data_IF_688133085607
#
_entry.id   IF_688133085607
#
_cell.length_a   1.000
_cell.length_b   1.000
_cell.length_c   1.000
_cell.angle_alpha   90.00
_cell.angle_beta   90.00
_cell.angle_gamma   90.00
#
_symmetry.space_group_name_H-M   'P 1'
#
loop_
_entity.id
_entity.type
_entity.pdbx_description
1 polymer ?
#
# COMPACT_ATOMS: atom_id res chain seq x y z
N UNK A 1 -30.89 -23.19 -48.71
CA UNK A 1 -30.01 -21.65 -47.92
C UNK A 1 -31.17 -20.83 -47.41
N UNK A 2 -31.23 -20.19 -45.85
CA UNK A 2 -32.14 -19.70 -45.47
C UNK A 2 -30.61 -19.23 -44.63
N UNK A 3 -30.91 -17.57 -44.73
CA UNK A 3 -30.20 -17.22 -43.63
C UNK A 3 -30.58 -16.41 -42.08
N UNK A 4 -30.50 -17.53 -41.20
CA UNK A 4 -31.05 -16.72 -40.43
C UNK A 4 -29.98 -15.51 -39.55
N UNK A 5 -30.52 -14.74 -38.94
CA UNK A 5 -30.18 -13.42 -38.92
C UNK A 5 -30.06 -12.91 -37.26
N UNK A 6 -29.10 -13.27 -36.33
CA UNK A 6 -29.37 -13.25 -35.14
C UNK A 6 -29.27 -11.70 -34.87
N UNK A 7 -30.43 -11.03 -34.29
CA UNK A 7 -30.53 -9.88 -33.34
C UNK A 7 -29.79 -9.72 -32.11
N UNK A 8 -28.52 -9.37 -32.15
CA UNK A 8 -28.05 -8.98 -30.66
C UNK A 8 -29.18 -7.89 -29.87
N UNK A 9 -29.57 -8.27 -28.57
CA UNK A 9 -30.39 -7.01 -27.70
C UNK A 9 -29.16 -6.61 -27.21
N UNK A 10 -28.98 -5.31 -26.94
CA UNK A 10 -27.96 -5.32 -25.72
C UNK A 10 -28.77 -4.39 -24.35
N UNK A 11 -28.57 -5.01 -23.52
CA UNK A 11 -29.01 -4.69 -22.50
C UNK A 11 -28.28 -3.42 -21.59
N UNK A 12 -28.77 -2.09 -21.53
CA UNK A 12 -28.00 -1.78 -20.18
C UNK A 12 -27.98 -1.58 -18.99
N UNK A 13 -26.81 -2.28 -18.62
CA UNK A 13 -26.14 -2.13 -17.18
C UNK A 13 -26.81 -1.25 -15.83
N UNK A 14 -27.06 -1.93 -14.96
CA UNK A 14 -28.10 -0.62 -13.47
C UNK A 14 -26.99 0.46 -13.59
N UNK A 15 -27.13 1.40 -13.32
CA UNK A 15 -26.63 2.41 -12.81
C UNK A 15 -27.24 2.84 -10.97
N UNK A 16 -26.66 2.35 -9.83
CA UNK A 16 -27.19 2.58 -9.01
C UNK A 16 -26.16 3.81 -8.00
N UNK A 17 -26.91 4.96 -7.83
CA UNK A 17 -26.80 5.64 -6.87
C UNK A 17 -27.43 5.48 -5.69
N UNK A 18 -26.69 5.38 -4.61
CA UNK A 18 -27.35 5.18 -3.41
C UNK A 18 -26.20 6.47 -2.94
N UNK A 19 -28.23 7.67 -2.53
CA UNK A 19 -28.23 7.77 -1.29
C UNK A 19 -27.82 8.52 -0.46
N UNK A 20 -28.08 10.04 -0.58
CA UNK A 20 -27.75 11.00 0.30
C UNK A 20 -29.33 11.01 1.66
N UNK A 21 -28.20 10.97 2.85
CA UNK A 21 -29.42 11.49 4.03
C UNK A 21 -29.52 12.81 4.15
N UNK A 22 -31.29 12.56 4.23
CA UNK A 22 -31.95 13.82 4.23
C UNK A 22 -31.97 14.18 5.64
N UNK A 23 -31.64 15.55 5.85
CA UNK A 23 -31.72 16.01 7.73
C UNK A 23 -33.32 17.00 7.41
N UNK A 24 -34.02 16.37 8.51
CA UNK A 24 -35.41 16.75 8.34
C UNK A 24 -35.25 18.76 9.13
N UNK A 25 -36.11 19.09 8.77
CA UNK A 25 -35.93 20.48 8.76
C UNK A 25 -36.62 20.41 10.51
N UNK A 26 -36.45 21.96 10.84
CA UNK A 26 -37.11 22.45 12.37
C UNK A 26 -37.21 23.73 12.43
N UNK A 27 -38.29 24.28 11.91
CA UNK A 27 -39.14 25.38 11.82
C UNK A 27 -38.87 26.45 13.06
N UNK A 28 -38.92 27.56 13.39
CA UNK A 28 -39.04 28.00 15.07
C UNK A 28 -39.20 29.45 14.80
N UNK A 29 -39.60 30.67 13.71
CA UNK A 29 -40.26 31.87 13.89
C UNK A 29 -39.67 32.65 14.81
N UNK A 30 -39.31 34.51 14.62
CA UNK A 30 -39.55 35.37 15.05
C UNK A 30 -38.53 36.46 16.03
N UNK A 31 -37.83 37.72 15.25
CA UNK A 31 -37.18 38.49 16.22
C UNK A 31 -38.44 38.98 16.83
N UNK A 32 -38.25 39.79 17.70
CA UNK A 32 -37.62 41.75 17.63
C UNK A 32 -36.54 42.33 18.30
N UNK A 33 -36.33 43.59 17.82
CA UNK A 33 -34.99 44.29 18.59
C UNK A 33 -34.96 45.00 19.58
N UNK A 34 -33.51 45.10 20.32
CA UNK A 34 -33.15 45.93 21.31
C UNK A 34 -31.64 45.82 21.90
N UNK A 35 -31.32 47.23 21.54
CA UNK A 35 -29.92 47.42 21.87
C UNK A 35 -29.21 47.49 22.74
N UNK A 36 -27.93 46.69 23.19
CA UNK A 36 -26.67 47.62 24.14
C UNK A 36 -25.49 46.88 23.95
N UNK A 37 -24.60 47.84 23.16
CA UNK A 37 -23.08 46.82 23.70
C UNK A 37 -22.63 46.21 24.89
N UNK A 38 -21.78 45.39 24.41
CA UNK A 38 -21.09 45.04 25.74
C UNK A 38 -20.10 43.88 25.53
N UNK A 39 -18.62 43.91 25.34
CA UNK A 39 -17.66 42.84 25.73
C UNK A 39 -17.41 42.02 24.19
N UNK A 40 -16.29 42.25 23.84
CA UNK A 40 -15.62 41.28 22.80
C UNK A 40 -14.70 40.16 23.24
N UNK A 41 -15.84 39.15 23.16
CA UNK A 41 -14.71 38.10 23.92
C UNK A 41 -14.70 36.98 22.37
N UNK A 42 -13.72 36.37 22.05
CA UNK A 42 -12.90 35.65 21.21
C UNK A 42 -14.10 34.38 20.54
N UNK A 43 -14.31 33.97 19.66
CA UNK A 43 -14.78 33.28 19.56
C UNK A 43 -14.20 31.77 19.44
N UNK A 44 -14.16 30.87 20.17
CA UNK A 44 -13.62 29.31 20.66
C UNK A 44 -13.73 29.08 19.16
N UNK A 45 -12.68 28.06 19.15
CA UNK A 45 -12.65 27.05 17.60
C UNK A 45 -13.39 26.13 18.48
N UNK A 46 -14.17 25.83 16.91
CA UNK A 46 -14.69 24.28 16.98
C UNK A 46 -14.19 22.97 17.01
N UNK A 47 -13.81 22.65 18.21
CA UNK A 47 -13.47 21.52 18.38
C UNK A 47 -13.04 20.67 17.17
N UNK A 48 -11.73 20.08 17.44
CA UNK A 48 -11.70 18.84 15.70
C UNK A 48 -12.75 17.63 16.30
N UNK A 49 -13.41 16.78 15.48
CA UNK A 49 -13.51 15.70 15.69
C UNK A 49 -12.33 14.38 16.06
N UNK A 50 -12.85 14.26 17.21
CA UNK A 50 -11.87 13.03 17.96
C UNK A 50 -11.66 12.00 16.70
N UNK A 51 -10.28 11.91 16.55
CA UNK A 51 -9.79 10.89 15.95
C UNK A 51 -10.67 9.56 16.83
N UNK A 52 -11.72 8.80 16.27
CA UNK A 52 -11.38 7.01 16.20
C UNK A 52 -10.05 6.53 16.83
N UNK A 53 -10.25 5.94 18.30
CA UNK A 53 -8.93 5.18 18.84
C UNK A 53 -8.50 4.04 17.51
N UNK A 54 -7.45 3.88 17.34
CA UNK A 54 -6.97 2.72 16.25
C UNK A 54 -6.84 1.66 16.96
N UNK A 55 -8.04 0.42 16.86
CA UNK A 55 -8.42 -0.97 17.31
C UNK A 55 -6.67 -1.40 18.16
N UNK A 56 -7.16 -1.92 18.81
CA UNK A 56 -5.91 -2.30 19.84
C UNK A 56 -5.30 -3.18 18.80
N UNK A 57 -3.74 -3.49 18.69
CA UNK A 57 -3.37 -4.09 17.82
C UNK A 57 -3.13 -5.38 18.22
N UNK A 58 -3.75 -6.30 17.06
CA UNK A 58 -3.23 -7.62 17.33
C UNK A 58 -1.98 -8.16 17.35
N UNK A 59 -1.21 -8.47 18.68
CA UNK A 59 0.00 -9.25 18.56
C UNK A 59 -0.28 -10.96 19.47
N UNK A 60 0.28 -11.41 18.41
CA UNK A 60 0.58 -12.65 18.68
C UNK A 60 2.03 -13.18 19.30
N UNK A 61 2.17 -12.85 19.78
CA UNK A 61 3.99 -12.88 20.63
C UNK A 61 4.68 -14.78 19.74
N UNK A 62 4.20 -15.46 19.27
CA UNK A 62 4.80 -16.45 18.44
C UNK A 62 5.36 -16.16 17.46
N UNK A 63 4.77 -15.00 16.71
CA UNK A 63 5.36 -14.34 15.16
C UNK A 63 6.26 -13.31 15.39
N UNK A 64 6.13 -12.48 16.68
CA UNK A 64 7.07 -11.40 16.50
C UNK A 64 8.24 -11.38 16.55
N UNK A 65 9.16 -12.28 16.74
CA UNK A 65 10.55 -12.90 16.21
C UNK A 65 10.49 -13.31 14.90
N UNK A 66 9.54 -13.48 13.81
CA UNK A 66 10.08 -13.80 12.64
C UNK A 66 9.39 -12.65 11.91
N UNK A 67 8.35 -11.79 12.05
CA UNK A 67 8.34 -10.24 11.62
C UNK A 67 9.48 -9.68 11.60
N UNK A 68 9.96 -9.46 13.56
CA UNK A 68 11.58 -8.51 13.19
C UNK A 68 12.66 -8.95 12.77
N UNK A 69 12.51 -10.32 12.54
CA UNK A 69 13.54 -10.73 11.49
C UNK A 69 13.82 -10.33 10.30
N UNK A 70 12.79 -10.59 10.01
CA UNK A 70 12.37 -10.04 8.07
C UNK A 70 12.49 -9.02 8.36
N UNK A 71 12.22 -7.84 8.64
CA UNK A 71 12.69 -6.89 8.92
C UNK A 71 13.94 -5.88 8.70
N UNK A 72 14.67 -6.99 9.59
CA UNK A 72 16.07 -6.70 9.60
C UNK A 72 16.82 -7.19 8.62
N UNK A 73 16.39 -8.24 7.80
CA UNK A 73 17.03 -9.11 7.02
C UNK A 73 16.43 -8.16 5.25
N UNK A 74 15.32 -8.25 5.07
CA UNK A 74 15.22 -7.87 3.49
C UNK A 74 15.34 -6.76 3.19
N UNK A 75 16.40 -6.05 3.29
CA UNK A 75 17.19 -4.92 2.28
C UNK A 75 18.26 -6.33 1.78
N UNK A 76 18.67 -6.86 2.26
CA UNK A 76 19.64 -8.15 1.34
C UNK A 76 18.88 -9.13 0.49
N UNK A 77 17.45 -9.01 0.21
CA UNK A 77 16.98 -9.45 -0.79
C UNK A 77 16.62 -8.90 -1.68
N UNK A 78 16.45 -7.90 -1.84
CA UNK A 78 16.71 -6.68 -3.01
C UNK A 78 14.97 -6.66 -3.35
N UNK A 79 14.83 -5.52 -4.27
CA UNK A 79 13.73 -5.28 -4.46
C UNK A 79 12.98 -5.70 -5.80
N UNK A 80 11.76 -6.27 -5.43
CA UNK A 80 11.03 -7.52 -6.74
C UNK A 80 11.06 -7.31 -7.95
N UNK A 81 11.55 -5.46 -8.34
CA UNK A 81 11.40 -4.72 -9.92
C UNK A 81 13.11 -4.19 -9.98
N UNK A 82 13.57 -4.70 -9.34
CA UNK A 82 14.98 -3.96 -9.33
C UNK A 82 15.86 -5.00 -10.81
N UNK A 83 16.04 -4.51 -11.63
CA UNK A 83 16.83 -5.11 -12.61
C UNK A 83 17.63 -5.22 -12.91
N UNK A 84 18.87 -4.38 -12.22
CA UNK A 84 20.38 -3.87 -12.02
C UNK A 84 20.85 -5.34 -11.17
N UNK A 85 20.13 -5.99 -10.16
CA UNK A 85 20.69 -6.90 -9.34
C UNK A 85 20.74 -8.43 -10.40
N UNK A 86 19.99 -8.40 -11.19
CA UNK A 86 19.66 -9.75 -11.65
C UNK A 86 19.40 -10.15 -12.75
N UNK A 87 20.13 -8.67 -13.91
CA UNK A 87 20.80 -8.87 -15.26
C UNK A 87 22.63 -8.75 -15.47
N UNK A 88 22.83 -10.02 -14.92
CA UNK A 88 23.84 -10.40 -16.45
C UNK A 88 24.09 -10.68 -17.55
N UNK A 89 22.40 -10.85 -18.13
CA UNK A 89 22.22 -11.68 -19.62
C UNK A 89 21.35 -10.63 -20.41
N UNK A 90 21.01 -9.49 -19.73
CA UNK A 90 20.29 -8.27 -21.02
C UNK A 90 21.24 -7.38 -21.37
N UNK A 91 21.44 -7.51 -22.44
CA UNK A 91 21.95 -6.97 -23.36
C UNK A 91 21.46 -5.15 -23.92
N UNK A 92 20.22 -4.91 -22.82
CA UNK A 92 19.98 -3.52 -22.34
C UNK A 92 20.25 -2.95 -20.82
N UNK A 93 20.44 -1.61 -20.60
CA UNK A 93 20.60 -1.63 -19.86
C UNK A 93 19.33 -1.78 -18.17
N UNK A 94 19.79 -2.65 -17.37
CA UNK A 94 18.83 -2.65 -16.29
C UNK A 94 17.95 -2.11 -15.57
N UNK A 95 16.38 -1.55 -15.71
CA UNK A 95 15.95 -1.14 -14.68
C UNK A 95 16.08 -1.19 -13.32
N UNK A 96 16.31 0.14 -12.80
CA UNK A 96 16.09 0.15 -11.13
C UNK A 96 15.00 0.07 -10.38
N UNK A 97 15.00 -0.96 -9.14
CA UNK A 97 13.73 -0.66 -8.26
C UNK A 97 12.91 0.54 -8.42
N UNK A 98 11.38 0.65 -8.28
CA UNK A 98 10.80 1.65 -8.31
C UNK A 98 10.00 1.69 -7.37
N UNK A 99 9.24 3.12 -6.55
CA UNK A 99 8.40 3.55 -5.78
C UNK A 99 7.38 2.90 -6.25
N UNK A 100 6.07 2.37 -5.69
CA UNK A 100 4.47 2.21 -6.33
C UNK A 100 3.83 3.92 -5.34
N UNK A 101 2.74 3.65 -5.83
CA UNK A 101 1.67 4.46 -5.27
C UNK A 101 0.46 2.93 -4.84
N UNK A 102 -0.26 2.88 -3.81
CA UNK A 102 -1.06 2.12 -3.64
C UNK A 102 -2.52 2.49 -4.01
N UNK A 103 -3.27 1.38 -4.73
CA UNK A 103 -4.28 1.89 -5.38
C UNK A 103 -5.68 2.17 -4.55
N UNK A 104 -5.70 1.89 -3.19
CA UNK A 104 -6.60 2.50 -2.42
C UNK A 104 -7.43 3.66 -2.42
N UNK A 105 -8.27 4.14 -2.59
CA UNK A 105 -8.54 5.82 -2.66
C UNK A 105 -8.84 5.89 -1.61
N UNK A 106 -9.28 5.54 -0.74
CA UNK A 106 -9.89 5.72 1.11
C UNK A 106 -9.08 5.03 1.76
N UNK A 107 -9.07 4.96 3.31
CA UNK A 107 -8.40 4.60 4.22
C UNK A 107 -7.00 4.70 4.72
N UNK A 108 -6.60 4.10 5.81
CA UNK A 108 -5.22 4.10 6.76
C UNK A 108 -4.08 4.18 5.20
N UNK A 109 -4.61 3.42 3.98
CA UNK A 109 -3.70 2.89 2.90
C UNK A 109 -3.48 3.79 1.36
N UNK A 110 -4.50 4.48 1.57
CA UNK A 110 -4.75 5.58 0.38
C UNK A 110 -3.35 6.42 0.05
N UNK A 111 -2.86 6.64 -1.27
CA UNK A 111 -1.90 6.91 -1.10
C UNK A 111 -0.11 6.89 -1.24
N UNK A 112 -0.44 6.03 -0.10
CA UNK A 112 0.94 5.26 0.13
C UNK A 112 2.31 4.91 -0.57
N UNK A 113 3.17 5.77 -0.99
CA UNK A 113 4.32 5.18 -1.54
C UNK A 113 4.97 4.06 -0.64
N UNK A 114 5.49 2.96 -1.54
CA UNK A 114 5.86 1.92 -1.25
C UNK A 114 6.77 1.13 -2.10
N UNK A 115 7.81 0.16 -1.41
CA UNK A 115 8.29 -1.13 -2.82
C UNK A 115 8.63 -2.41 -1.85
N UNK A 116 8.05 -3.07 -2.42
CA UNK A 116 7.95 -4.58 -1.61
C UNK A 116 9.14 -5.39 -2.31
N UNK A 117 9.73 -6.49 -1.06
CA UNK A 117 11.08 -6.76 -1.04
C UNK A 117 10.47 -8.41 -0.98
N UNK A 118 10.82 -9.44 -1.64
CA UNK A 118 10.33 -10.73 -1.53
C UNK A 118 11.60 -11.34 -1.32
N UNK A 119 11.59 -13.05 -0.11
CA UNK A 119 12.59 -13.60 0.17
C UNK A 119 13.16 -14.30 -0.67
N UNK A 120 11.94 -14.74 -1.85
CA UNK A 120 12.04 -15.88 -3.03
C UNK A 120 11.59 -15.31 -3.89
N UNK A 121 12.43 -14.44 -4.98
CA UNK A 121 11.94 -13.51 -5.59
C UNK A 121 11.56 -14.52 -6.86
N UNK A 122 12.13 -15.44 -7.10
CA UNK A 122 11.80 -16.00 -8.36
C UNK A 122 10.05 -16.86 -8.41
N UNK A 123 9.75 -16.49 -6.83
CA UNK A 123 8.15 -17.27 -6.59
C UNK A 123 7.13 -15.88 -6.81
N UNK A 124 7.93 -14.36 -6.18
CA UNK A 124 6.79 -13.64 -6.17
C UNK A 124 6.36 -13.41 -8.01
N UNK A 125 4.57 -13.13 -8.01
CA UNK A 125 4.21 -13.38 -9.04
C UNK A 125 4.29 -11.85 -9.55
N UNK A 126 3.95 -11.97 -11.39
CA UNK A 126 3.51 -10.61 -12.27
C UNK A 126 2.06 -11.18 -12.16
N UNK A 127 1.13 -10.09 -12.03
CA UNK A 127 0.09 -9.46 -12.18
C UNK A 127 -0.59 -10.17 -13.81
N UNK A 128 0.29 -10.41 -14.34
CA UNK A 128 0.03 -10.48 -16.12
C UNK A 128 -0.28 -12.08 -16.31
N UNK A 129 0.02 -12.95 -15.31
CA UNK A 129 0.21 -14.56 -15.20
C UNK A 129 -0.99 -15.22 -15.60
N UNK A 130 -1.12 -16.27 -16.71
CA UNK A 130 -2.42 -16.84 -17.12
C UNK A 130 -3.37 -17.18 -15.66
N UNK A 131 -2.20 -18.16 -15.24
CA UNK A 131 -2.19 -19.18 -13.67
C UNK A 131 -2.20 -18.13 -12.26
N UNK A 132 -2.75 -18.28 -11.03
CA UNK A 132 -2.48 -18.17 -10.38
C UNK A 132 -1.18 -18.87 -9.70
N UNK A 133 -0.03 -17.96 -9.05
CA UNK A 133 1.16 -18.40 -8.56
C UNK A 133 0.67 -18.68 -6.90
N UNK A 134 0.72 -20.38 -6.77
CA UNK A 134 1.32 -20.79 -4.67
C UNK A 134 2.11 -20.26 -4.67
N UNK A 135 2.42 -19.57 -3.54
CA UNK A 135 3.36 -19.10 -2.63
C UNK A 135 4.12 -20.51 -2.11
N UNK A 136 5.68 -20.53 -1.99
CA UNK A 136 6.29 -21.28 -1.10
C UNK A 136 6.49 -21.62 0.59
N UNK A 137 6.32 -22.38 1.47
CA UNK A 137 6.43 -22.00 2.55
C UNK A 137 7.70 -21.96 3.33
N UNK A 138 7.84 -20.23 3.75
CA UNK A 138 9.18 -19.50 4.03
C UNK A 138 8.87 -18.64 2.93
N UNK A 139 8.16 -17.96 2.04
CA UNK A 139 8.31 -17.12 1.36
C UNK A 139 7.95 -15.89 2.23
N UNK A 140 8.21 -14.59 2.39
CA UNK A 140 8.65 -13.71 2.93
C UNK A 140 8.83 -11.92 2.13
N UNK A 141 7.38 -11.16 2.37
CA UNK A 141 7.44 -10.14 1.81
C UNK A 141 7.40 -9.01 2.36
N UNK A 142 8.15 -8.16 2.39
CA UNK A 142 8.30 -6.68 3.17
C UNK A 142 7.80 -5.61 2.14
N UNK A 143 6.79 -5.04 2.16
CA UNK A 143 6.34 -3.63 1.72
C UNK A 143 7.26 -2.92 2.68
N UNK A 144 8.78 -1.81 1.89
CA UNK A 144 8.51 -0.78 3.03
C UNK A 144 7.86 0.50 2.14
N UNK A 145 7.36 1.39 3.50
CA UNK A 145 6.37 2.41 3.51
C UNK A 145 7.27 4.19 3.27
N UNK A 146 6.83 4.74 2.46
CA UNK A 146 7.52 6.17 2.99
C UNK A 146 6.26 7.08 2.69
N UNK A 147 6.41 8.38 2.93
CA UNK A 147 5.69 9.51 2.93
C UNK A 147 6.00 9.92 1.59
N UNK A 148 4.74 10.48 1.25
CA UNK A 148 4.69 11.01 -0.43
C UNK A 148 4.62 12.48 0.00
N UNK A 149 5.75 12.94 -0.93
CA UNK A 149 5.93 14.67 -1.03
C UNK A 149 5.42 14.87 -2.73
N UNK A 150 4.87 15.69 -2.55
CA UNK A 150 4.01 16.48 -3.79
C UNK A 150 5.78 16.99 -4.60
N UNK A 151 5.72 17.36 -5.51
CA UNK A 151 6.81 17.88 -6.28
C UNK A 151 6.25 18.59 -7.75
N UNK A 152 6.96 19.52 -8.22
CA UNK A 152 6.56 20.08 -9.22
C UNK A 152 6.99 19.82 -10.30
N UNK A 153 8.27 18.93 -10.32
CA UNK A 153 9.18 18.69 -11.59
C UNK A 153 10.08 16.90 -10.94
N UNK A 154 9.70 16.01 -11.30
CA UNK A 154 10.36 14.93 -10.76
C UNK A 154 12.12 15.22 -11.57
N UNK A 155 12.64 14.78 -11.78
CA UNK A 155 14.24 14.75 -12.37
C UNK A 155 13.98 14.23 -13.88
N UNK A 156 14.18 14.59 -14.79
CA UNK A 156 14.49 13.96 -15.88
C UNK A 156 14.83 12.63 -16.23
N UNK A 157 15.69 12.35 -15.72
CA UNK A 157 15.78 10.85 -15.72
C UNK A 157 16.40 10.07 -14.56
N UNK A 158 15.17 8.84 -14.22
CA UNK A 158 15.56 8.06 -13.17
C UNK A 158 16.74 8.12 -12.12
N UNK A 159 16.73 8.92 -10.87
CA UNK A 159 18.04 9.07 -10.69
C UNK A 159 18.74 7.42 -10.11
N UNK A 160 19.10 7.25 -10.93
CA UNK A 160 20.75 6.43 -10.79
C UNK A 160 21.48 6.51 -9.75
N UNK A 161 21.54 7.71 -9.22
CA UNK A 161 21.70 7.91 -8.00
C UNK A 161 21.35 7.39 -6.83
N UNK A 162 22.18 6.17 -5.70
CA UNK A 162 21.39 5.86 -4.36
C UNK A 162 21.39 7.01 -3.82
N UNK A 163 19.88 6.91 -2.89
CA UNK A 163 19.43 7.94 -1.95
C UNK A 163 20.82 8.07 -1.16
N UNK A 164 20.96 9.44 -0.72
CA UNK A 164 21.87 9.51 0.32
C UNK A 164 21.97 8.19 1.70
N UNK A 165 22.78 7.33 1.46
CA UNK A 165 22.53 6.43 2.77
C UNK A 165 23.62 7.00 3.44
N UNK A 166 22.85 7.73 5.30
CA UNK A 166 23.93 8.15 6.11
C UNK A 166 25.16 6.81 6.29
N UNK A 167 24.96 5.10 5.74
CA UNK A 167 25.49 4.62 6.12
C UNK A 167 26.43 3.84 4.67
N UNK A 168 27.79 4.03 4.88
CA UNK A 168 28.24 3.60 3.58
C UNK A 168 29.26 2.61 3.62
N UNK A 169 28.40 1.74 4.35
CA UNK A 169 28.75 0.02 4.19
C UNK A 169 27.30 -0.77 3.72
N UNK A 170 26.19 0.39 3.64
CA UNK A 170 25.47 -0.37 2.88
C UNK A 170 25.27 0.09 0.73
N UNK A 171 25.15 -1.31 0.44
CA UNK A 171 25.48 -1.03 -1.04
C UNK A 171 24.44 -0.59 -1.71
N UNK A 172 24.74 0.03 -2.58
CA UNK A 172 23.69 1.37 -3.48
C UNK A 172 22.57 0.68 -3.53
N UNK A 173 21.61 0.82 -3.09
CA UNK A 173 20.04 0.79 -3.82
C UNK A 173 19.60 1.54 -4.69
N UNK A 174 19.51 1.27 -5.66
CA UNK A 174 19.18 1.47 -7.58
C UNK A 174 17.77 1.49 -7.42
N UNK A 175 17.40 2.66 -6.40
CA UNK A 175 16.20 2.68 -6.14
C UNK A 175 15.52 4.39 -7.02
N UNK A 176 14.31 4.08 -7.42
CA UNK A 176 13.40 5.45 -7.91
C UNK A 176 12.99 5.72 -7.69
N UNK A 177 12.77 6.75 -6.72
CA UNK A 177 12.11 7.19 -5.40
C UNK A 177 10.58 7.66 -6.19
N UNK A 178 10.33 8.11 -7.37
CA UNK A 178 9.36 9.25 -7.91
C UNK A 178 8.62 8.34 -8.63
N UNK A 179 7.25 8.64 -8.27
CA UNK A 179 5.89 7.90 -8.82
C UNK A 179 4.86 9.01 -9.40
N UNK A 180 4.48 8.92 -10.85
CA UNK A 180 3.32 9.67 -11.51
C UNK A 180 2.23 9.19 -11.14
N UNK A 181 0.97 10.35 -10.93
CA UNK A 181 -0.14 10.10 -11.17
C UNK A 181 -0.89 11.40 -11.53
N UNK A 182 -1.38 10.95 -12.27
CA UNK A 182 -2.10 12.07 -13.32
C UNK A 182 -1.26 13.37 -13.83
N UNK A 183 -1.13 14.22 -13.13
CA UNK A 183 -0.62 15.64 -13.85
C UNK A 183 0.19 15.96 -12.07
N UNK A 184 0.34 14.67 -11.41
CA UNK A 184 0.96 15.23 -9.91
C UNK A 184 2.31 14.25 -10.15
N UNK A 185 3.83 14.70 -9.44
CA UNK A 185 4.67 14.25 -9.01
C UNK A 185 4.69 13.75 -7.73
N UNK A 186 5.01 12.40 -6.89
CA UNK A 186 5.27 12.17 -5.73
C UNK A 186 7.02 11.83 -6.00
N UNK A 187 7.34 12.27 -4.52
CA UNK A 187 8.70 11.68 -4.46
C UNK A 187 8.62 10.95 -3.26
N UNK A 188 9.11 9.83 -3.00
CA UNK A 188 9.17 9.14 -1.77
C UNK A 188 10.25 9.40 -0.88
N UNK A 189 9.72 9.74 0.46
CA UNK A 189 10.83 10.69 1.58
C UNK A 189 11.51 10.21 2.21
N UNK A 190 10.62 10.01 3.93
CA UNK A 190 11.08 9.22 4.87
C UNK A 190 10.18 8.11 5.01
N UNK A 191 11.13 7.19 5.35
CA UNK A 191 10.79 5.94 5.29
C UNK A 191 9.22 5.70 7.00
N UNK A 192 8.14 5.14 6.75
CA UNK A 192 7.04 5.50 7.80
C UNK A 192 6.96 3.84 8.21
N UNK A 193 7.71 3.15 7.89
CA UNK A 193 6.98 1.56 8.31
C UNK A 193 6.96 0.48 7.69
N UNK A 194 7.35 -0.99 7.89
CA UNK A 194 7.07 -1.69 7.04
C UNK A 194 5.73 -2.79 7.61
N UNK A 195 5.22 -3.67 6.39
CA UNK A 195 4.55 -4.58 6.36
C UNK A 195 5.01 -5.38 5.80
N UNK A 196 4.88 -6.68 6.85
CA UNK A 196 5.46 -8.09 6.71
C UNK A 196 4.33 -8.55 6.42
N UNK A 197 4.37 -9.75 5.21
CA UNK A 197 3.69 -10.81 5.38
C UNK A 197 4.47 -11.96 5.37
N UNK A 198 4.36 -13.52 6.11
CA UNK A 198 4.93 -14.04 5.65
C UNK A 198 4.41 -15.60 5.39
N UNK A 199 4.93 -16.72 4.82
CA UNK A 199 4.04 -17.99 4.56
C UNK A 199 4.65 -18.68 5.73
N UNK A 200 4.33 -19.49 6.56
CA UNK A 200 4.47 -20.65 7.43
C UNK A 200 4.24 -21.86 6.81
N UNK A 201 3.78 -23.33 7.74
CA UNK A 201 2.92 -24.27 7.51
C UNK A 201 1.65 -24.04 7.60
N UNK A 202 0.83 -24.48 6.67
CA UNK A 202 -0.47 -23.95 6.69
C UNK A 202 -1.23 -24.56 8.08
N UNK A 203 -0.98 -25.69 8.83
CA UNK A 203 -1.50 -25.91 10.21
C UNK A 203 -0.74 -25.53 11.34
N UNK A 204 -0.16 -24.19 11.38
CA UNK A 204 0.42 -23.71 11.80
C UNK A 204 -0.88 -22.82 12.82
N UNK A 205 -1.04 -23.00 14.18
CA UNK A 205 -1.90 -22.61 15.06
C UNK A 205 -2.00 -21.03 14.90
N UNK A 206 -2.97 -20.00 14.84
CA UNK A 206 -2.76 -18.51 15.07
C UNK A 206 -2.64 -18.14 13.61
N UNK A 207 -2.74 -18.84 12.39
CA UNK A 207 -2.27 -18.24 10.87
C UNK A 207 -3.51 -18.11 10.36
N UNK A 208 -3.53 -17.25 8.92
CA UNK A 208 -4.59 -17.22 7.94
C UNK A 208 -4.01 -18.44 6.90
N UNK A 209 -4.71 -19.23 6.92
CA UNK A 209 -3.97 -20.90 6.16
C UNK A 209 -2.35 -20.82 6.24
N UNK A 210 -1.68 -21.08 6.82
CA UNK A 210 0.17 -20.31 6.85
C UNK A 210 0.23 -18.91 6.97
N UNK A 211 -0.48 -18.10 6.50
CA UNK A 211 -0.35 -16.64 6.01
C UNK A 211 -0.07 -15.74 7.45
N UNK A 212 1.01 -15.20 8.05
CA UNK A 212 1.08 -14.12 9.16
C UNK A 212 1.23 -12.90 8.24
N UNK A 213 0.61 -11.91 9.43
CA UNK A 213 0.69 -10.48 8.86
C UNK A 213 1.92 -9.99 9.91
N UNK A 214 2.22 -8.37 10.06
CA UNK A 214 2.49 -7.93 10.78
C UNK A 214 2.78 -6.17 10.89
N UNK A 215 3.09 -5.08 11.11
CA UNK A 215 3.43 -4.42 11.12
C UNK A 215 4.84 -3.80 11.76
N UNK A 216 5.49 -3.02 11.09
CA UNK A 216 6.99 -2.29 11.90
C UNK A 216 7.10 -1.15 11.49
N UNK A 217 7.32 -0.82 12.90
CA UNK A 217 7.59 1.31 13.25
C UNK A 217 8.93 1.42 12.20
N UNK A 218 9.34 2.89 11.38
CA UNK A 218 10.92 2.64 11.44
C UNK A 218 11.59 2.79 12.46
N UNK A 219 11.48 2.44 13.59
CA UNK A 219 12.82 1.99 14.37
C UNK A 219 12.99 0.96 15.09
N UNK A 220 11.80 -0.02 13.97
CA UNK A 220 12.03 -1.80 14.38
C UNK A 220 10.84 -2.14 14.92
N UNK A 221 10.12 -1.67 15.47
CA UNK A 221 9.06 -1.97 16.67
C UNK A 221 8.37 -3.00 15.89
N UNK A 222 7.83 -4.16 16.36
CA UNK A 222 6.29 -5.07 16.00
C UNK A 222 5.45 -4.23 16.44
N UNK A 223 4.56 -3.48 15.67
CA UNK A 223 3.31 -3.09 16.06
C UNK A 223 2.27 -3.90 16.09
N UNK A 224 2.10 -5.08 15.01
CA UNK A 224 1.34 -6.43 15.03
C UNK A 224 1.61 -7.80 14.68
N UNK A 225 1.22 -8.44 14.66
CA UNK A 225 1.86 -10.20 14.40
C UNK A 225 1.03 -10.91 14.50
N UNK A 226 0.54 -11.95 13.44
CA UNK A 226 -0.61 -12.94 13.61
C UNK A 226 -1.50 -12.87 12.80
N UNK A 227 -2.72 -13.03 13.00
CA UNK A 227 -3.77 -12.85 12.10
C UNK A 227 -4.51 -11.39 11.52
N UNK A 228 -3.46 -10.70 11.89
CA UNK A 228 -4.12 -9.09 11.91
C UNK A 228 -5.36 -9.10 11.24
N UNK A 229 -6.51 -8.52 11.59
CA UNK A 229 -7.87 -8.77 10.54
C UNK A 229 -7.58 -7.43 9.57
N UNK A 230 -7.24 -6.49 9.72
CA UNK A 230 -7.21 -5.27 8.76
C UNK A 230 -6.37 -5.67 7.67
N UNK A 231 -4.96 -6.16 7.99
CA UNK A 231 -4.39 -7.01 6.65
C UNK A 231 -5.17 -7.94 5.63
N UNK A 232 -5.23 -9.24 6.72
CA UNK A 232 -6.60 -9.90 6.31
C UNK A 232 -7.76 -9.10 5.62
N UNK A 233 -8.06 -8.48 5.75
CA UNK A 233 -9.35 -7.60 4.90
C UNK A 233 -9.27 -7.49 3.74
N UNK A 234 -8.27 -7.48 3.16
CA UNK A 234 -7.77 -7.01 1.77
C UNK A 234 -6.50 -8.35 1.20
N UNK A 235 -5.63 -9.15 1.72
CA UNK A 235 -5.32 -9.99 1.37
C UNK A 235 -5.84 -11.62 0.95
N UNK A 236 -6.80 -11.47 1.71
CA UNK A 236 -7.90 -13.40 1.57
C UNK A 236 -8.32 -13.11 0.25
N UNK A 237 -8.76 -11.93 -0.79
CA UNK A 237 -9.03 -12.03 -1.93
C UNK A 237 -8.04 -11.74 -3.07
N UNK A 238 -6.52 -11.64 -2.57
CA UNK A 238 -6.25 -12.00 -3.72
C UNK A 238 -5.28 -12.66 -4.35
N UNK A 239 -5.03 -12.89 -5.42
CA UNK A 239 -5.25 -13.73 -6.84
C UNK A 239 -4.41 -14.85 -6.14
N UNK A 240 -2.87 -14.24 -5.70
CA UNK A 240 -1.76 -15.15 -5.44
C UNK A 240 -1.96 -15.77 -4.39
N UNK A 241 -2.90 -15.94 -3.89
CA UNK A 241 -3.40 -16.49 -2.18
C UNK A 241 -3.28 -15.56 -1.97
N UNK A 242 -2.36 -14.89 -1.30
CA UNK A 242 -1.93 -13.85 -0.01
C UNK A 242 -1.39 -12.41 -0.87
N UNK A 243 -1.12 -12.79 -1.63
CA UNK A 243 -0.53 -11.67 -2.82
C UNK A 243 -0.73 -10.91 -3.92
N UNK A 244 -0.75 -10.16 -4.35
CA UNK A 244 -0.92 -9.03 -5.26
C UNK A 244 -0.35 -9.22 -6.52
N UNK A 245 1.30 -9.01 -6.51
CA UNK A 245 1.90 -9.24 -7.43
C UNK A 245 2.41 -8.18 -8.02
N UNK A 246 3.19 -7.35 -8.83
CA UNK A 246 3.71 -6.14 -9.31
C UNK A 246 3.20 -6.70 -10.93
N UNK A 247 3.10 -5.71 -11.55
CA UNK A 247 2.72 -5.29 -12.92
C UNK A 247 4.47 -5.71 -13.96
N UNK A 248 4.70 -6.56 -15.01
CA UNK A 248 5.91 -6.70 -15.59
C UNK A 248 6.18 -5.16 -16.16
N UNK A 249 7.85 -5.01 -16.06
CA UNK A 249 8.02 -3.51 -16.46
C UNK A 249 7.39 -4.20 -17.68
N UNK A 250 6.88 -2.37 -18.44
CA UNK A 250 6.60 -2.16 -19.71
C UNK A 250 7.63 -2.31 -20.32
N UNK A 251 7.76 -3.01 -21.25
CA UNK A 251 8.85 -3.33 -22.73
C UNK A 251 8.51 -1.54 -22.98
N UNK A 252 9.44 -0.73 -23.35
CA UNK A 252 9.99 0.27 -24.23
C UNK A 252 9.07 0.64 -25.53
#
# INVERSE_FOLDING_TARGET
MRYALLLLVLAPACSHSLDEPTSPDAEGTTSPPGASSSASAAPSAPAAPSATPAAAAEIDARFVPLIASAFRDYKAWGRVDDELRWAPWLCRLPLPGRTRMSDAEDGGHARKLYSVFARNHDAYPLVQTEAPVSQPVGQVLVKESYHPELVDKAPEFPSHQPLPSSDPSRPSDHFDPYVRDGDRTYRATRFAGAYVVLKVAPETPGTDAGWVYGTVTPEGEVTSAGRVASCMGCHVSARHERVFGIEAAAAP
#
